data_IF_508214043429
#
_entry.id   IF_508214043429
#
_cell.length_a   1.000
_cell.length_b   1.000
_cell.length_c   1.000
_cell.angle_alpha   90.00
_cell.angle_beta   90.00
_cell.angle_gamma   90.00
#
_symmetry.space_group_name_H-M   'P 1'
#
loop_
_entity.id
_entity.type
_entity.pdbx_description
1 polymer ?
#
# COMPACT_ATOMS: atom_id res chain seq x y z
N UNK A 1 6.93 -8.17 -8.82
CA UNK A 1 8.45 -8.59 -8.02
C UNK A 1 8.74 -7.29 -7.32
N UNK A 2 8.85 -6.78 -6.33
CA UNK A 2 9.42 -5.69 -5.52
C UNK A 2 11.09 -5.72 -5.97
N UNK A 3 11.39 -7.15 -6.06
CA UNK A 3 13.22 -7.22 -5.91
C UNK A 3 13.40 -6.26 -6.77
N UNK A 4 12.98 -5.69 -8.10
CA UNK A 4 13.41 -5.36 -9.25
C UNK A 4 13.80 -3.90 -9.13
N UNK A 5 13.39 -3.31 -7.55
CA UNK A 5 13.23 -2.04 -7.63
C UNK A 5 14.90 -1.55 -6.96
N UNK A 6 15.72 -2.48 -6.90
CA UNK A 6 17.03 -2.57 -5.74
C UNK A 6 16.79 -1.18 -4.88
N UNK A 7 16.35 -1.62 -3.88
CA UNK A 7 15.62 -0.78 -2.61
C UNK A 7 15.48 -1.92 -1.74
N UNK A 8 15.85 -1.48 0.06
CA UNK A 8 15.26 -1.94 1.24
C UNK A 8 13.69 -2.27 1.30
N UNK A 9 13.69 -3.26 1.17
CA UNK A 9 11.84 -4.10 0.88
C UNK A 9 11.12 -3.78 2.51
N UNK A 10 12.00 -3.09 3.39
CA UNK A 10 11.79 -2.68 5.00
C UNK A 10 11.14 -1.20 4.65
N UNK A 11 11.77 -1.02 3.56
CA UNK A 11 10.68 0.96 3.43
C UNK A 11 9.67 0.91 2.20
N UNK A 12 9.70 0.11 1.83
CA UNK A 12 8.81 -0.21 0.82
C UNK A 12 7.51 -1.01 1.08
N UNK A 13 6.34 -0.14 -0.04
CA UNK A 13 4.76 -0.81 0.78
C UNK A 13 4.54 -0.35 -1.32
N UNK A 14 3.72 -1.62 -1.23
CA UNK A 14 2.54 -2.18 -2.84
C UNK A 14 1.78 -1.55 -2.31
N UNK A 15 1.17 -0.27 -2.71
CA UNK A 15 -0.26 -0.10 -2.92
C UNK A 15 -1.65 -0.77 -4.09
N UNK A 16 -2.49 -1.42 -3.80
CA UNK A 16 -2.69 -2.39 -5.10
C UNK A 16 -3.88 -3.16 -4.77
N UNK A 17 -5.25 -3.20 -5.96
CA UNK A 17 -6.49 -3.18 -5.52
C UNK A 17 -6.45 -4.52 -6.12
N UNK A 18 -5.51 -5.18 -6.54
CA UNK A 18 -5.77 -6.70 -7.25
C UNK A 18 -3.94 -7.50 -6.55
N UNK A 19 -5.11 -8.42 -6.08
CA UNK A 19 -4.27 -9.31 -4.90
C UNK A 19 -2.88 -10.18 -5.64
N UNK A 20 -3.37 -10.18 -6.89
CA UNK A 20 -2.26 -11.26 -7.72
C UNK A 20 -0.92 -9.81 -8.26
N UNK A 21 -1.03 -9.06 -7.94
CA UNK A 21 -0.01 -8.07 -8.10
C UNK A 21 1.00 -7.81 -6.91
N UNK A 22 0.46 -8.24 -5.73
CA UNK A 22 1.20 -8.47 -4.82
C UNK A 22 1.55 -9.43 -4.24
N UNK A 23 1.45 -10.42 -4.85
CA UNK A 23 1.15 -12.16 -4.44
C UNK A 23 2.86 -12.68 -3.83
N UNK A 24 3.77 -12.04 -4.56
CA UNK A 24 5.32 -12.53 -3.84
C UNK A 24 5.67 -11.73 -2.79
N UNK A 25 5.11 -10.77 -2.52
CA UNK A 25 5.56 -9.70 -1.47
C UNK A 25 4.64 -9.33 -0.66
N UNK A 26 3.85 -10.72 0.21
CA UNK A 26 2.25 -9.72 1.01
C UNK A 26 2.71 -9.26 2.11
N UNK A 27 3.75 -9.16 2.74
CA UNK A 27 4.42 -8.39 3.88
C UNK A 27 4.69 -6.91 3.25
N UNK A 28 4.76 -6.76 2.14
CA UNK A 28 4.86 -5.48 1.76
C UNK A 28 3.28 -4.98 1.25
N UNK A 29 2.49 -5.24 0.99
CA UNK A 29 1.26 -5.17 0.46
C UNK A 29 0.03 -4.09 1.29
N UNK A 30 0.04 -3.34 0.84
CA UNK A 30 -1.85 -2.52 0.87
C UNK A 30 -2.24 -2.63 0.40
N UNK A 31 -3.94 -3.41 0.51
CA UNK A 31 -4.64 -3.81 -0.22
C UNK A 31 -5.71 -2.52 -0.50
N UNK A 32 -5.88 -2.30 -1.50
CA UNK A 32 -6.98 -0.83 -1.45
C UNK A 32 -8.14 -1.13 -2.03
N UNK A 33 -9.54 -0.57 -2.09
CA UNK A 33 -10.70 -1.24 -2.69
C UNK A 33 -10.07 -0.45 -4.12
N UNK A 34 -11.09 -0.68 -4.83
CA UNK A 34 -10.98 -0.77 -6.57
C UNK A 34 -12.01 0.91 -6.47
N UNK A 35 -11.79 1.68 -6.93
CA UNK A 35 -12.23 2.85 -7.43
C UNK A 35 -13.41 2.46 -8.39
N UNK A 36 -14.57 3.00 -8.18
CA UNK A 36 -15.01 2.73 -9.41
C UNK A 36 -16.36 3.79 -9.94
N UNK A 37 -16.38 5.17 -8.77
CA UNK A 37 -17.20 6.18 -9.10
C UNK A 37 -17.24 6.91 -7.92
N UNK A 38 -17.99 8.21 -7.68
CA UNK A 38 -18.20 8.87 -6.71
C UNK A 38 -17.79 10.02 -6.14
N UNK A 39 -18.27 10.45 -5.09
CA UNK A 39 -17.95 11.20 -4.47
C UNK A 39 -17.95 11.13 -2.80
N UNK A 40 -18.03 9.84 -2.45
CA UNK A 40 -17.94 9.19 -0.88
C UNK A 40 -17.22 8.15 -0.70
N UNK A 41 -16.38 8.24 -1.94
CA UNK A 41 -14.87 7.59 -1.94
C UNK A 41 -14.08 8.18 -1.14
N UNK A 42 -13.56 7.43 0.36
CA UNK A 42 -12.21 7.61 0.91
C UNK A 42 -10.87 7.14 0.93
N UNK A 43 -11.28 6.15 0.53
CA UNK A 43 -10.00 4.82 0.35
C UNK A 43 -8.01 5.88 0.53
N UNK A 44 -8.31 6.78 -0.81
CA UNK A 44 -6.72 7.20 -0.06
C UNK A 44 -6.85 8.44 0.52
N UNK A 45 -7.95 8.55 1.20
CA UNK A 45 -7.48 9.52 2.76
C UNK A 45 -7.24 8.48 3.73
N UNK A 46 -8.22 7.50 4.13
CA UNK A 46 -7.68 6.02 4.74
C UNK A 46 -6.41 6.07 4.69
N UNK A 47 -6.08 5.32 3.63
CA UNK A 47 -4.47 5.00 3.22
C UNK A 47 -3.60 6.36 3.47
N UNK A 48 -3.60 7.59 3.18
CA UNK A 48 -3.21 8.48 3.72
C UNK A 48 -2.67 8.08 5.46
N UNK A 49 -4.26 8.53 6.01
CA UNK A 49 -3.68 8.61 7.57
C UNK A 49 -3.19 7.21 8.12
N UNK A 50 -3.26 6.15 7.18
CA UNK A 50 -2.53 4.55 7.58
C UNK A 50 -0.95 4.65 7.64
N UNK A 51 -0.62 5.34 6.00
CA UNK A 51 0.92 5.78 6.01
C UNK A 51 1.68 6.62 7.08
N UNK A 52 0.93 7.82 7.33
CA UNK A 52 1.04 8.39 8.29
C UNK A 52 1.80 7.88 9.58
N UNK A 53 0.85 7.57 10.19
CA UNK A 53 0.72 6.19 11.42
C UNK A 53 2.09 5.49 11.47
N UNK A 54 2.07 4.36 9.98
CA UNK A 54 3.61 4.06 9.96
C UNK A 54 5.17 5.03 10.15
N UNK A 55 4.65 6.25 9.66
CA UNK A 55 6.06 7.06 9.83
C UNK A 55 6.15 7.57 11.48
N UNK A 56 5.23 7.32 12.03
CA UNK A 56 5.78 8.19 13.52
C UNK A 56 6.21 6.33 14.59
N UNK A 57 5.72 5.12 13.96
CA UNK A 57 6.14 4.23 14.48
C UNK A 57 7.70 3.64 14.26
N UNK A 58 8.42 4.58 14.01
CA UNK A 58 9.65 4.34 13.96
C UNK A 58 9.98 4.54 15.63
N UNK A 59 10.12 3.00 16.17
CA UNK A 59 11.19 2.73 17.17
C UNK A 59 12.48 3.48 17.53
#
# INVERSE_FOLDING_TARGET
DLRVLNRDLSQVVLVDNAAYSYAFQLDNAIPILPYYKGKNDYELKALQTYIEGMIFQKD
#
